data_IF_620927827829
#
_entry.id   IF_620927827829
#
_cell.length_a   1.000
_cell.length_b   1.000
_cell.length_c   1.000
_cell.angle_alpha   90.00
_cell.angle_beta   90.00
_cell.angle_gamma   90.00
#
_symmetry.space_group_name_H-M   'P 1'
#
loop_
_entity.id
_entity.type
_entity.pdbx_description
1 polymer ?
#
# COMPACT_ATOMS: atom_id res chain seq x y z
N UNK A 1 23.40 34.04 -40.72
CA UNK A 1 23.21 33.96 -39.21
C UNK A 1 21.89 34.79 -39.21
N UNK A 2 20.92 33.99 -38.82
CA UNK A 2 19.71 34.43 -39.02
C UNK A 2 19.00 34.41 -37.36
N UNK A 3 19.21 35.56 -36.49
CA UNK A 3 18.57 35.69 -35.56
C UNK A 3 16.77 35.54 -35.49
N UNK A 4 16.59 34.38 -34.65
CA UNK A 4 15.18 34.33 -34.20
C UNK A 4 15.07 35.09 -32.97
N UNK A 5 14.14 35.81 -33.37
CA UNK A 5 13.53 36.74 -32.62
C UNK A 5 12.05 35.64 -32.22
N UNK A 6 11.91 35.11 -30.61
CA UNK A 6 10.75 34.88 -30.28
C UNK A 6 9.78 35.66 -29.64
N UNK A 7 8.51 35.98 -30.76
CA UNK A 7 7.69 36.82 -30.42
C UNK A 7 6.51 36.00 -29.01
N UNK A 8 6.65 36.69 -27.95
CA UNK A 8 5.46 36.48 -26.65
C UNK A 8 4.04 36.54 -27.61
N UNK A 9 3.44 35.87 -27.50
CA UNK A 9 2.38 35.33 -28.24
C UNK A 9 1.33 35.74 -26.31
N UNK A 10 0.67 36.58 -26.03
CA UNK A 10 -0.39 36.88 -25.36
C UNK A 10 -1.60 36.19 -26.34
N UNK A 11 -2.01 34.97 -25.37
CA UNK A 11 -3.20 34.36 -25.55
C UNK A 11 -3.97 34.15 -24.47
N UNK A 12 -5.42 35.50 -24.05
CA UNK A 12 -6.12 35.12 -23.56
C UNK A 12 -7.15 34.03 -23.72
N UNK A 13 -7.44 33.00 -22.28
CA UNK A 13 -8.22 31.79 -22.37
C UNK A 13 -8.83 31.75 -21.48
N UNK A 14 -9.92 32.57 -21.04
CA UNK A 14 -11.35 31.58 -20.53
C UNK A 14 -10.96 31.34 -18.93
N UNK A 15 -12.18 31.40 -17.97
CA UNK A 15 -12.19 31.02 -16.58
C UNK A 15 -12.72 29.31 -16.94
N UNK A 16 -11.83 28.76 -16.54
CA UNK A 16 -12.37 27.29 -16.37
C UNK A 16 -11.25 26.36 -16.07
N UNK A 17 -10.40 26.13 -14.88
CA UNK A 17 -10.24 24.06 -14.32
C UNK A 17 -9.35 24.88 -13.40
N UNK A 18 -9.46 24.22 -11.79
CA UNK A 18 -8.40 24.26 -10.88
C UNK A 18 -7.04 24.17 -10.95
N UNK A 19 -6.32 24.89 -11.82
CA UNK A 19 -4.24 24.55 -12.12
C UNK A 19 -3.70 25.20 -10.63
N UNK A 20 -3.96 24.18 -10.00
CA UNK A 20 -2.48 24.40 -8.57
C UNK A 20 -1.04 24.69 -9.38
N UNK A 21 -1.16 25.65 -9.13
CA UNK A 21 0.24 26.25 -9.83
C UNK A 21 1.48 25.50 -8.59
N UNK A 22 1.90 24.50 -9.09
CA UNK A 22 3.00 23.91 -7.78
C UNK A 22 4.54 24.60 -8.56
N UNK A 23 5.23 24.34 -7.96
CA UNK A 23 6.44 25.11 -7.74
C UNK A 23 7.23 24.05 -9.18
N UNK A 24 8.02 24.23 -9.75
CA UNK A 24 8.42 23.23 -11.16
C UNK A 24 9.70 23.29 -10.14
N UNK A 25 10.13 21.44 -9.61
CA UNK A 25 11.29 21.33 -9.40
C UNK A 25 12.61 21.25 -9.94
N UNK A 26 12.43 21.54 -11.12
CA UNK A 26 13.85 21.95 -12.26
C UNK A 26 14.38 23.10 -12.28
N UNK A 27 13.57 24.25 -11.76
CA UNK A 27 13.66 25.46 -11.66
C UNK A 27 14.72 25.64 -10.04
N UNK A 28 15.73 26.86 -10.19
CA UNK A 28 16.64 27.48 -9.57
C UNK A 28 15.86 28.03 -8.20
N UNK A 29 16.28 27.41 -6.83
CA UNK A 29 15.49 27.83 -5.74
C UNK A 29 15.81 29.45 -5.65
N UNK A 30 14.55 29.88 -5.24
CA UNK A 30 14.73 31.38 -5.49
C UNK A 30 15.08 31.56 -3.67
N UNK A 31 15.26 33.49 -3.29
CA UNK A 31 14.97 34.21 -1.96
C UNK A 31 13.09 34.01 -1.63
N UNK A 32 12.90 33.80 -2.85
CA UNK A 32 11.61 33.87 -2.52
C UNK A 32 10.58 32.65 -2.49
N UNK A 33 11.12 31.71 -2.08
CA UNK A 33 10.65 30.05 -1.89
C UNK A 33 10.53 29.65 -0.63
N UNK A 34 8.98 29.05 -0.38
CA UNK A 34 8.57 28.54 0.45
C UNK A 34 9.60 27.85 1.78
N UNK A 35 10.34 28.24 2.60
CA UNK A 35 10.74 27.61 3.42
C UNK A 35 10.06 26.46 4.41
N UNK A 36 10.52 25.26 3.85
CA UNK A 36 10.09 23.84 4.66
C UNK A 36 10.35 23.48 5.84
N UNK A 37 10.80 23.92 6.77
CA UNK A 37 11.45 23.32 8.25
C UNK A 37 10.92 22.02 9.05
N UNK A 38 11.16 21.03 9.08
CA UNK A 38 11.65 19.47 9.56
C UNK A 38 12.15 18.69 9.66
N UNK A 39 12.07 17.80 10.49
CA UNK A 39 13.40 16.72 10.92
C UNK A 39 13.68 15.61 10.03
N UNK A 40 14.95 15.21 9.69
CA UNK A 40 15.47 14.14 9.12
C UNK A 40 14.35 12.79 9.19
N UNK A 41 13.40 12.73 10.05
CA UNK A 41 12.23 11.79 10.09
C UNK A 41 11.08 11.91 9.26
N UNK A 42 10.93 13.57 9.42
CA UNK A 42 10.02 13.67 8.50
C UNK A 42 10.41 13.29 7.04
N UNK A 43 11.39 13.45 6.27
CA UNK A 43 11.64 13.65 5.04
C UNK A 43 12.00 11.64 5.03
N UNK A 44 12.23 11.21 5.82
CA UNK A 44 12.01 10.16 5.62
C UNK A 44 10.52 9.37 5.73
N UNK A 45 9.52 9.69 6.08
CA UNK A 45 8.28 9.83 6.08
C UNK A 45 7.91 10.18 4.69
N UNK A 46 8.12 11.50 4.49
CA UNK A 46 7.86 11.66 2.59
C UNK A 46 8.77 10.97 1.57
N UNK A 47 9.80 10.69 1.80
CA UNK A 47 10.40 9.58 0.75
C UNK A 47 9.80 8.32 0.86
N UNK A 48 9.17 7.74 2.16
CA UNK A 48 8.40 6.50 2.08
C UNK A 48 7.05 6.59 1.39
N UNK A 49 6.69 7.68 1.97
CA UNK A 49 5.18 7.85 0.78
C UNK A 49 5.27 7.76 -0.95
N UNK A 50 6.43 8.68 -1.16
CA UNK A 50 6.75 9.11 -2.43
C UNK A 50 6.67 7.61 -3.10
N UNK A 51 7.78 6.88 -2.44
CA UNK A 51 8.35 5.49 -3.14
C UNK A 51 7.10 4.33 -3.16
N UNK A 52 6.24 4.43 -2.55
CA UNK A 52 4.77 3.44 -2.48
C UNK A 52 3.43 4.17 -3.54
N UNK A 53 3.87 5.70 -3.27
CA UNK A 53 2.79 5.64 -4.44
C UNK A 53 3.04 6.03 -6.08
N UNK A 54 5.07 6.00 -6.22
CA UNK A 54 5.01 5.45 -7.53
C UNK A 54 5.24 4.30 -7.85
N UNK A 55 5.80 3.28 -6.90
CA UNK A 55 5.49 1.76 -6.67
C UNK A 55 3.60 0.98 -7.04
N UNK A 56 2.79 1.97 -6.55
CA UNK A 56 1.26 1.55 -6.53
C UNK A 56 0.94 1.90 -7.96
N UNK A 57 1.64 3.23 -8.49
CA UNK A 57 1.27 3.55 -9.47
C UNK A 57 1.25 2.92 -10.41
N UNK A 58 2.79 2.35 -10.64
CA UNK A 58 3.27 1.63 -11.67
C UNK A 58 2.93 0.02 -11.82
N UNK A 59 2.31 -0.13 -10.44
CA UNK A 59 1.96 -1.76 -10.48
C UNK A 59 0.67 -1.73 -10.82
N UNK A 60 -0.25 -0.42 -10.54
CA UNK A 60 -1.36 -1.13 -11.22
C UNK A 60 -2.10 -0.11 -12.50
N UNK A 61 -0.90 0.61 -13.13
CA UNK A 61 -1.04 0.65 -14.35
C UNK A 61 -2.24 2.27 -14.17
N UNK A 62 -1.68 3.07 -13.16
CA UNK A 62 -2.74 4.03 -13.20
C UNK A 62 -2.18 4.89 -14.01
N UNK A 63 -3.41 5.40 -14.76
CA UNK A 63 -2.64 6.34 -16.18
C UNK A 63 -2.68 8.05 -15.85
N UNK A 64 -2.45 7.96 -14.72
CA UNK A 64 -2.10 8.85 -13.81
C UNK A 64 -0.54 9.23 -13.12
N UNK A 65 -0.30 10.36 -13.34
CA UNK A 65 0.80 10.57 -12.42
C UNK A 65 1.18 10.95 -10.97
N UNK A 66 2.09 9.81 -10.51
CA UNK A 66 2.42 10.11 -9.12
C UNK A 66 2.64 11.12 -8.55
N UNK A 67 3.69 11.94 -9.11
CA UNK A 67 3.98 13.11 -8.72
C UNK A 67 2.26 14.68 -8.82
N UNK A 68 1.53 14.29 -9.47
CA UNK A 68 0.16 14.96 -9.33
C UNK A 68 -0.41 14.95 -7.95
N UNK A 69 -0.48 13.44 -8.34
CA UNK A 69 -1.15 12.62 -6.39
C UNK A 69 -0.26 13.34 -5.49
N UNK A 70 0.88 13.42 -5.40
CA UNK A 70 1.34 13.52 -4.28
C UNK A 70 1.08 15.60 -3.76
N UNK A 71 0.97 16.10 -5.04
CA UNK A 71 0.73 17.62 -5.12
C UNK A 71 -1.06 18.18 -4.76
N UNK A 72 -1.38 16.99 -5.29
CA UNK A 72 -2.75 17.37 -5.14
C UNK A 72 -3.61 17.77 -3.77
N UNK A 73 -4.55 18.29 -3.59
CA UNK A 73 -5.55 18.05 -2.37
C UNK A 73 -6.04 17.15 -2.07
N UNK A 74 -6.34 16.33 -1.29
CA UNK A 74 -6.84 14.49 -0.52
C UNK A 74 -7.48 14.91 0.21
N UNK A 75 -8.68 13.87 0.28
CA UNK A 75 -9.61 14.17 1.53
C UNK A 75 -8.45 12.95 2.75
N UNK A 76 -8.03 12.14 2.29
CA UNK A 76 -7.16 11.70 2.94
C UNK A 76 -5.95 12.20 4.24
N UNK A 77 -6.02 13.43 3.66
CA UNK A 77 -5.32 14.48 4.88
C UNK A 77 -5.98 15.87 4.66
N UNK A 78 -7.97 15.62 4.92
CA UNK A 78 -8.64 16.24 4.99
C UNK A 78 -8.59 17.73 4.23
N UNK A 79 -7.79 17.53 2.77
CA UNK A 79 -7.88 18.97 1.97
C UNK A 79 -6.71 19.06 1.65
N UNK A 80 -5.60 18.76 2.67
CA UNK A 80 -4.00 19.16 2.58
C UNK A 80 -3.39 18.30 1.58
N UNK A 81 -2.12 18.47 1.19
CA UNK A 81 -1.31 17.87 0.18
C UNK A 81 -0.20 16.71 0.69
N UNK A 82 -0.27 16.16 -0.15
CA UNK A 82 0.68 14.51 0.23
C UNK A 82 1.67 15.04 1.01
N UNK A 83 2.76 15.93 0.45
CA UNK A 83 3.90 16.19 0.55
C UNK A 83 4.68 16.76 1.90
N UNK A 84 3.55 18.00 2.20
CA UNK A 84 3.45 18.30 3.46
C UNK A 84 2.80 17.89 4.46
N UNK A 85 1.73 17.10 4.34
CA UNK A 85 1.52 16.19 5.47
C UNK A 85 2.19 14.71 6.03
N UNK A 86 2.83 14.19 5.17
CA UNK A 86 3.33 12.79 4.83
C UNK A 86 4.78 13.18 5.95
N UNK A 87 4.78 14.28 6.24
CA UNK A 87 5.63 14.85 7.03
C UNK A 87 5.51 14.25 8.45
N UNK A 88 4.09 14.51 8.73
CA UNK A 88 3.03 13.86 10.64
C UNK A 88 3.24 12.12 10.30
N UNK A 89 3.31 11.24 11.39
CA UNK A 89 3.58 10.27 11.38
C UNK A 89 2.16 9.38 11.08
N UNK A 90 1.00 10.64 11.14
CA UNK A 90 -0.37 9.99 11.25
C UNK A 90 -0.56 9.85 9.61
N UNK A 91 -0.16 10.89 9.23
CA UNK A 91 -0.63 11.41 7.42
C UNK A 91 0.57 10.17 6.74
N UNK A 92 1.76 9.76 7.76
CA UNK A 92 2.54 8.59 6.74
C UNK A 92 1.82 7.32 6.71
N UNK A 93 1.52 6.87 7.78
CA UNK A 93 0.67 5.70 8.01
C UNK A 93 -0.33 5.46 7.02
N UNK A 94 -1.20 6.76 7.31
CA UNK A 94 -2.25 6.26 6.42
C UNK A 94 -1.82 6.36 5.14
N UNK A 95 -1.30 7.02 4.33
CA UNK A 95 -0.72 6.60 2.79
C UNK A 95 -0.22 5.26 3.00
N UNK A 96 0.80 5.10 3.44
CA UNK A 96 1.35 3.87 3.33
C UNK A 96 0.08 2.56 3.52
N UNK A 97 -0.45 2.58 4.19
CA UNK A 97 -2.08 2.13 4.24
C UNK A 97 -3.05 1.99 3.26
N UNK A 98 -3.02 3.22 2.43
CA UNK A 98 -3.74 3.80 1.14
C UNK A 98 -3.03 2.85 -0.01
N UNK A 99 -1.79 2.95 -0.18
CA UNK A 99 -0.79 2.58 -1.03
C UNK A 99 -0.66 1.33 -1.15
N UNK A 100 -0.05 0.78 -0.06
CA UNK A 100 0.04 -0.33 0.31
C UNK A 100 -1.08 -1.89 -0.08
N UNK A 101 -2.87 -1.45 0.73
CA UNK A 101 -3.79 -2.14 0.41
C UNK A 101 -4.23 -2.09 -0.89
N UNK A 102 -4.02 -0.75 -1.84
CA UNK A 102 -4.60 -0.54 -2.97
C UNK A 102 -5.81 -0.01 -2.50
N UNK A 103 -6.58 0.87 -1.31
CA UNK A 103 -7.28 1.43 -1.34
C UNK A 103 -8.42 2.41 -1.77
N UNK A 104 -8.53 2.27 -3.22
CA UNK A 104 -8.85 3.44 -3.89
C UNK A 104 -7.87 4.45 -3.86
N UNK A 105 -8.31 5.99 -4.61
CA UNK A 105 -7.17 6.49 -5.24
C UNK A 105 -7.30 7.74 -4.13
N UNK A 106 -8.68 8.16 -3.08
CA UNK A 106 -8.16 8.93 -1.88
C UNK A 106 -9.49 8.50 -1.06
N UNK A 107 -8.96 7.82 -0.40
CA UNK A 107 -9.38 7.17 0.69
C UNK A 107 -10.18 8.20 1.51
N UNK A 108 -11.41 8.34 2.14
CA UNK A 108 -10.97 9.55 3.60
C UNK A 108 -10.42 9.15 5.28
N UNK A 109 -10.11 9.82 5.56
CA UNK A 109 -9.48 9.35 6.33
C UNK A 109 -9.57 8.24 7.92
N UNK A 110 -11.64 8.67 8.24
CA UNK A 110 -11.37 7.78 8.83
C UNK A 110 -11.75 6.71 8.65
N UNK A 111 -11.78 6.05 7.49
CA UNK A 111 -11.76 4.42 6.97
C UNK A 111 -10.50 4.03 6.99
N UNK A 112 -9.59 4.91 6.96
CA UNK A 112 -8.27 4.04 6.96
C UNK A 112 -7.51 4.12 8.73
N UNK A 113 -8.02 5.04 9.61
CA UNK A 113 -8.49 5.46 10.54
C UNK A 113 -8.86 4.17 11.72
N UNK A 114 -9.83 3.61 10.97
CA UNK A 114 -10.67 2.38 11.18
C UNK A 114 -9.86 1.10 11.04
N UNK A 115 -9.21 1.05 10.03
CA UNK A 115 -8.17 -0.42 10.07
C UNK A 115 -6.97 0.00 11.26
N UNK A 116 -6.28 1.04 11.36
CA UNK A 116 -5.76 1.31 12.37
C UNK A 116 -6.19 1.30 13.62
N UNK A 117 -6.93 1.26 14.37
CA UNK A 117 -7.80 1.25 15.65
C UNK A 117 -7.82 0.05 15.79
N UNK A 118 -8.17 -0.72 15.16
CA UNK A 118 -8.27 -1.99 15.28
C UNK A 118 -7.73 -3.13 15.55
N UNK A 119 -6.24 -2.64 15.75
CA UNK A 119 -4.63 -3.29 15.53
C UNK A 119 -4.58 -2.62 16.98
N UNK A 120 -5.31 -1.82 17.81
CA UNK A 120 -4.70 -0.69 19.26
C UNK A 120 -5.45 -0.92 20.24
N UNK A 121 -5.70 -2.59 20.22
CA UNK A 121 -6.53 -3.16 21.84
C UNK A 121 -5.42 -3.76 22.49
N UNK A 122 -4.94 -2.81 23.51
CA UNK A 122 -5.02 -3.10 24.99
C UNK A 122 -3.84 -3.83 24.99
N UNK A 123 -2.33 -3.64 25.40
CA UNK A 123 -1.39 -4.58 25.89
C UNK A 123 -1.54 -3.88 27.35
N UNK A 124 -2.32 -3.91 28.26
CA UNK A 124 -2.69 -3.69 29.82
C UNK A 124 -0.96 -3.75 30.34
N UNK A 125 -0.28 -2.72 30.23
CA UNK A 125 0.38 -2.29 31.65
C UNK A 125 -0.85 -2.13 32.50
N UNK A 126 -1.46 -2.57 33.86
CA UNK A 126 -2.11 -3.15 34.51
C UNK A 126 -1.49 -4.01 35.18
N UNK A 127 -0.44 -3.79 36.07
CA UNK A 127 0.46 -4.97 37.21
C UNK A 127 0.22 -3.66 38.52
N UNK A 128 -0.71 -3.11 38.83
CA UNK A 128 -1.58 -2.62 40.00
C UNK A 128 -2.97 -2.58 40.11
N UNK A 129 -2.48 -3.69 41.35
CA UNK A 129 -3.69 -4.17 42.28
C UNK A 129 -5.38 -3.88 42.01
N UNK A 130 -6.00 -4.45 42.02
CA UNK A 130 -7.14 -4.58 42.71
C UNK A 130 -8.71 -4.37 42.33
N UNK A 131 -9.93 -5.16 42.67
CA UNK A 131 -10.92 -5.34 43.06
C UNK A 131 -12.26 -5.08 41.61
N UNK A 132 -13.46 -5.57 41.94
CA UNK A 132 -14.43 -5.92 41.75
C UNK A 132 -14.94 -5.44 39.95
N UNK A 133 -15.66 -6.64 39.60
CA UNK A 133 -17.55 -6.73 38.86
C UNK A 133 -17.78 -5.26 38.01
N UNK A 134 -17.77 -6.00 36.86
CA UNK A 134 -19.40 -5.18 36.20
C UNK A 134 -19.76 -5.83 34.64
N UNK A 135 -20.02 -6.77 34.68
CA UNK A 135 -21.17 -7.46 33.60
C UNK A 135 -20.62 -7.19 32.34
N UNK A 136 -20.05 -8.51 32.06
CA UNK A 136 -19.55 -8.98 30.31
C UNK A 136 -21.10 -8.77 29.24
N UNK A 137 -20.87 -8.31 28.57
CA UNK A 137 -21.30 -8.89 27.22
C UNK A 137 -20.96 -9.32 26.03
N UNK A 138 -20.51 -10.66 26.08
CA UNK A 138 -19.54 -11.19 25.32
C UNK A 138 -20.18 -10.97 23.87
N UNK A 139 -19.56 -10.08 23.23
CA UNK A 139 -19.02 -9.95 21.51
C UNK A 139 -17.98 -10.85 21.61
N UNK A 140 -18.25 -11.98 20.11
CA UNK A 140 -17.38 -12.99 20.28
C UNK A 140 -15.41 -11.42 19.99
N UNK A 141 -14.63 -11.92 20.59
CA UNK A 141 -13.74 -11.26 20.81
C UNK A 141 -12.62 -12.16 20.10
N UNK A 142 -12.83 -11.96 18.54
CA UNK A 142 -11.63 -13.24 17.80
C UNK A 142 -10.09 -12.48 17.87
N UNK A 143 -9.76 -12.48 18.32
CA UNK A 143 -7.95 -12.18 18.78
C UNK A 143 -7.47 -13.06 17.19
N UNK A 144 -7.97 -12.18 16.25
CA UNK A 144 -7.88 -13.09 14.56
C UNK A 144 -6.07 -13.61 14.42
N UNK A 145 -6.07 -14.45 14.85
CA UNK A 145 -4.66 -15.63 14.81
C UNK A 145 -4.03 -15.10 13.41
N UNK A 146 -3.39 -14.22 13.39
CA UNK A 146 -2.71 -14.22 11.78
C UNK A 146 -1.88 -15.15 11.52
N UNK A 147 -1.98 -15.64 10.19
CA UNK A 147 -1.46 -16.62 9.45
C UNK A 147 -0.87 -16.32 8.49
N UNK A 148 0.24 -16.96 7.90
CA UNK A 148 0.73 -17.46 6.50
C UNK A 148 -0.17 -17.78 5.89
N UNK A 149 -0.63 -17.52 4.43
CA UNK A 149 -1.44 -17.65 3.56
C UNK A 149 -0.68 -17.97 2.16
N UNK A 150 -0.88 -18.82 1.27
CA UNK A 150 -0.11 -19.05 0.50
C UNK A 150 -1.43 -19.12 -1.21
N UNK A 151 -1.35 -18.81 -2.11
CA UNK A 151 -2.00 -18.79 -3.00
C UNK A 151 -1.27 -19.34 -4.34
N UNK A 152 -1.95 -20.24 -5.05
CA UNK A 152 -1.30 -20.42 -6.75
C UNK A 152 -2.62 -19.81 -7.57
N UNK A 153 -1.87 -19.07 -8.62
CA UNK A 153 -3.31 -18.57 -9.37
C UNK A 153 -2.23 -19.23 -10.74
N UNK A 154 -3.45 -19.67 -11.62
CA UNK A 154 -2.66 -19.93 -12.70
C UNK A 154 -4.43 -19.92 -13.73
N UNK A 155 -4.12 -19.07 -14.46
CA UNK A 155 -5.00 -18.33 -15.51
C UNK A 155 -4.50 -17.77 -17.05
N UNK A 156 -5.34 -18.23 -17.76
CA UNK A 156 -4.96 -17.74 -19.06
C UNK A 156 -5.85 -16.42 -19.34
N UNK A 157 -4.95 -15.61 -20.43
CA UNK A 157 -5.56 -13.83 -20.67
C UNK A 157 -5.03 -13.57 -21.70
N UNK A 158 -6.20 -13.69 -22.92
CA UNK A 158 -5.66 -12.86 -23.76
C UNK A 158 -4.42 -13.38 -24.26
N UNK A 159 -3.98 -14.49 -25.19
CA UNK A 159 -3.48 -15.24 -25.44
C UNK A 159 -1.87 -15.41 -24.82
N UNK A 160 -2.08 -15.02 -23.24
CA UNK A 160 -0.86 -15.78 -22.42
C UNK A 160 -1.30 -16.45 -21.36
N UNK A 161 -0.31 -17.34 -20.55
CA UNK A 161 -0.62 -17.96 -19.66
C UNK A 161 -0.39 -17.24 -18.42
N UNK A 162 -0.55 -16.83 -17.22
CA UNK A 162 -0.47 -16.18 -16.30
C UNK A 162 -0.12 -17.31 -14.63
N UNK A 163 0.87 -17.56 -14.52
CA UNK A 163 1.15 -18.43 -13.45
C UNK A 163 1.76 -17.11 -12.52
N UNK A 164 0.71 -17.24 -10.99
CA UNK A 164 1.67 -16.73 -9.97
C UNK A 164 1.44 -17.16 -8.94
N UNK A 165 2.58 -17.18 -8.10
CA UNK A 165 2.29 -17.29 -6.22
C UNK A 165 2.64 -16.38 -5.60
N UNK A 166 1.40 -16.17 -4.67
CA UNK A 166 1.37 -14.77 -3.64
C UNK A 166 1.40 -15.60 -2.47
N UNK A 167 2.12 -15.02 -1.36
CA UNK A 167 2.00 -15.19 -0.28
C UNK A 167 2.03 -14.48 1.07
N UNK A 168 1.11 -14.44 1.91
CA UNK A 168 1.47 -13.06 3.04
C UNK A 168 0.23 -13.46 3.96
N UNK A 169 0.58 -12.52 5.24
CA UNK A 169 0.31 -12.70 6.69
C UNK A 169 -1.17 -11.94 6.49
N UNK A 170 -2.07 -12.86 7.29
CA UNK A 170 -3.17 -12.81 7.04
C UNK A 170 -4.31 -12.83 8.09
N UNK A 171 -5.28 -12.49 8.25
CA UNK A 171 -6.09 -13.01 9.70
C UNK A 171 -7.34 -13.77 8.87
N UNK A 172 -7.67 -14.12 7.80
CA UNK A 172 -8.75 -14.74 6.84
C UNK A 172 -7.67 -15.12 5.18
N UNK A 173 -8.67 -15.97 4.56
CA UNK A 173 -8.12 -16.37 3.44
C UNK A 173 -8.97 -14.90 2.54
N UNK A 174 -10.49 -14.85 3.38
CA UNK A 174 -10.75 -13.56 2.34
C UNK A 174 -9.95 -12.10 2.25
N UNK A 175 -9.15 -11.88 3.07
CA UNK A 175 -8.40 -10.84 3.25
C UNK A 175 -7.16 -10.81 2.09
N UNK A 176 -6.45 -12.18 2.11
CA UNK A 176 -5.55 -12.61 1.05
C UNK A 176 -6.25 -12.54 -0.37
N UNK A 177 -7.23 -13.23 -0.99
CA UNK A 177 -8.48 -12.71 -1.96
C UNK A 177 -8.07 -11.56 -2.24
N UNK A 178 -8.51 -11.17 -1.13
CA UNK A 178 -9.12 -9.64 -1.86
C UNK A 178 -7.24 -8.54 -1.97
N UNK A 179 -6.86 -8.88 -1.57
CA UNK A 179 -5.05 -8.55 -1.78
C UNK A 179 -4.73 -9.05 -3.41
N UNK A 180 -5.02 -10.10 -3.63
CA UNK A 180 -4.78 -10.74 -4.97
C UNK A 180 -5.94 -10.11 -5.81
N UNK A 181 -7.40 -10.00 -5.68
CA UNK A 181 -8.23 -8.93 -5.77
C UNK A 181 -7.36 -7.70 -7.13
N UNK A 182 -7.16 -6.77 -5.68
CA UNK A 182 -6.70 -5.55 -5.91
C UNK A 182 -5.00 -5.66 -6.69
N UNK A 183 -4.33 -7.00 -6.61
CA UNK A 183 -3.35 -7.08 -7.59
C UNK A 183 -3.30 -7.48 -8.99
N UNK A 184 -3.91 -8.57 -9.01
CA UNK A 184 -3.95 -9.31 -10.29
C UNK A 184 -5.21 -9.29 -10.84
N UNK A 185 -6.28 -8.84 -10.35
CA UNK A 185 -7.60 -8.43 -10.80
C UNK A 185 -8.88 -9.34 -10.13
N UNK A 186 -10.03 -8.99 -10.49
CA UNK A 186 -10.90 -10.03 -10.46
C UNK A 186 -11.09 -11.58 -10.39
N UNK A 187 -10.76 -11.43 -12.13
CA UNK A 187 -10.14 -13.53 -12.55
C UNK A 187 -9.01 -13.84 -11.90
N UNK A 188 -8.15 -12.98 -11.62
CA UNK A 188 -6.65 -13.86 -10.73
C UNK A 188 -7.75 -14.78 -9.31
N UNK A 189 -8.67 -13.64 -8.52
CA UNK A 189 -8.34 -13.72 -7.16
C UNK A 189 -10.16 -14.81 -7.16
N UNK A 190 -10.72 -14.59 -8.45
CA UNK A 190 -11.63 -15.68 -8.69
C UNK A 190 -10.91 -17.19 -8.30
N UNK A 191 -9.56 -17.44 -9.48
CA UNK A 191 -9.03 -18.33 -9.86
C UNK A 191 -8.47 -19.23 -8.36
N UNK A 192 -8.16 -18.00 -7.65
CA UNK A 192 -6.71 -18.30 -7.00
C UNK A 192 -6.99 -19.15 -5.73
N UNK A 193 -6.20 -20.37 -5.68
CA UNK A 193 -6.00 -21.29 -4.61
C UNK A 193 -5.37 -21.30 -3.01
N UNK A 194 -6.04 -20.43 -2.51
CA UNK A 194 -5.62 -20.05 -1.09
C UNK A 194 -5.69 -21.08 0.10
N UNK A 195 -4.54 -21.21 0.33
CA UNK A 195 -4.08 -22.23 1.72
C UNK A 195 -3.47 -21.82 2.84
N UNK A 196 -3.81 -22.64 4.34
CA UNK A 196 -2.94 -21.57 5.39
C UNK A 196 -1.36 -22.35 5.67
N UNK A 197 -0.53 -21.91 5.14
CA UNK A 197 0.84 -21.92 5.14
C UNK A 197 1.04 -22.09 3.91
N UNK A 198 2.26 -22.90 3.67
CA UNK A 198 3.04 -23.08 2.04
C UNK A 198 3.21 -24.78 2.11
N UNK A 199 2.83 -25.05 0.29
CA UNK A 199 2.75 -26.25 0.35
C UNK A 199 4.02 -26.24 -0.60
N UNK A 200 5.60 -26.85 0.19
CA UNK A 200 6.44 -27.38 0.16
C UNK A 200 6.55 -28.23 -1.49
N UNK A 201 5.34 -29.26 -1.60
CA UNK A 201 5.87 -30.19 -2.72
C UNK A 201 4.88 -29.71 -3.69
N UNK A 202 4.15 -28.60 -3.69
CA UNK A 202 3.56 -28.39 -4.88
C UNK A 202 4.66 -28.03 -5.87
N UNK A 203 4.80 -28.48 -7.25
CA UNK A 203 5.35 -28.23 -8.02
C UNK A 203 5.32 -27.14 -8.71
N UNK A 204 4.44 -26.35 -8.81
CA UNK A 204 4.00 -24.91 -9.02
C UNK A 204 4.88 -23.85 -8.17
N UNK A 205 4.65 -23.95 -6.93
CA UNK A 205 5.62 -23.36 -5.57
C UNK A 205 7.18 -23.60 -6.36
N UNK A 206 7.69 -24.90 -6.13
CA UNK A 206 8.91 -25.28 -6.45
C UNK A 206 9.49 -24.72 -8.17
N UNK A 207 8.83 -24.68 -8.62
CA UNK A 207 9.07 -23.81 -9.75
C UNK A 207 9.01 -22.46 -9.78
N UNK A 208 8.22 -21.61 -8.89
CA UNK A 208 8.52 -20.16 -9.25
C UNK A 208 8.84 -19.82 -7.74
N UNK A 209 9.25 -20.23 -6.82
CA UNK A 209 10.00 -19.80 -5.62
C UNK A 209 11.40 -20.17 -5.24
N UNK A 210 12.42 -18.79 -5.52
CA UNK A 210 13.72 -19.64 -4.77
C UNK A 210 13.87 -20.45 -3.44
N UNK A 211 14.42 -21.39 -3.28
CA UNK A 211 14.58 -22.97 -2.94
C UNK A 211 14.46 -21.72 -0.91
N UNK A 212 15.48 -20.91 -1.21
CA UNK A 212 16.03 -19.67 -0.05
C UNK A 212 14.63 -18.95 0.66
N UNK A 213 13.44 -18.46 -0.41
CA UNK A 213 12.64 -17.77 0.12
C UNK A 213 11.56 -19.27 0.80
N UNK A 214 11.42 -20.10 -0.10
CA UNK A 214 10.49 -21.09 0.22
C UNK A 214 10.99 -21.69 1.59
N UNK A 215 11.77 -21.96 1.71
CA UNK A 215 12.72 -22.36 3.38
C UNK A 215 12.14 -20.95 4.46
N UNK A 216 12.59 -19.74 3.68
CA UNK A 216 12.08 -18.49 5.11
C UNK A 216 10.64 -18.71 4.94
N UNK A 217 9.56 -18.71 4.34
CA UNK A 217 7.96 -18.81 4.51
C UNK A 217 7.58 -20.48 5.26
N UNK A 218 8.48 -21.17 4.56
CA UNK A 218 8.26 -22.73 5.72
C UNK A 218 8.60 -22.14 7.22
N UNK A 219 9.89 -22.25 7.58
CA UNK A 219 10.50 -22.09 8.96
C UNK A 219 9.72 -20.98 9.88
N UNK A 220 9.38 -19.33 9.35
CA UNK A 220 8.46 -18.70 9.69
C UNK A 220 6.91 -18.57 10.18
N UNK A 221 6.29 -19.78 8.53
CA UNK A 221 4.79 -20.24 8.79
C UNK A 221 4.53 -20.88 10.13
N UNK A 222 5.36 -21.81 10.70
CA UNK A 222 5.36 -22.07 11.40
C UNK A 222 5.52 -21.52 13.04
N UNK A 223 5.77 -19.94 12.65
CA UNK A 223 5.46 -19.56 14.54
C UNK A 223 3.74 -18.98 14.21
N UNK A 224 3.51 -19.12 16.01
CA UNK A 224 1.85 -18.96 16.24
C UNK A 224 1.50 -17.43 16.20
N UNK A 225 2.70 -16.79 16.87
CA UNK A 225 2.73 -15.25 16.57
C UNK A 225 3.25 -14.63 15.81
N UNK A 226 2.69 -13.71 14.87
CA UNK A 226 3.08 -13.07 13.56
C UNK A 226 3.40 -11.24 13.75
N UNK A 227 3.90 -11.01 15.14
CA UNK A 227 3.31 -9.40 15.46
C UNK A 227 4.54 -8.69 15.28
N UNK A 228 5.74 -8.98 14.41
CA UNK A 228 6.49 -8.27 13.74
C UNK A 228 6.94 -8.51 12.28
N UNK A 229 5.96 -9.52 11.33
CA UNK A 229 6.13 -9.41 10.27
C UNK A 229 4.55 -9.26 9.73
N UNK A 230 3.97 -8.34 9.99
CA UNK A 230 2.69 -7.55 9.33
C UNK A 230 3.00 -7.12 7.90
N UNK A 231 4.12 -7.41 7.26
CA UNK A 231 4.50 -6.51 6.30
C UNK A 231 5.06 -7.79 5.13
N UNK A 232 5.03 -8.86 5.22
CA UNK A 232 5.46 -9.96 4.55
C UNK A 232 4.27 -9.85 3.43
N UNK A 233 4.16 -9.57 2.49
CA UNK A 233 3.40 -9.80 1.29
C UNK A 233 4.67 -10.30 -0.35
N UNK A 234 4.72 -10.99 -0.36
CA UNK A 234 5.06 -12.06 -1.20
C UNK A 234 4.31 -12.24 -2.81
N UNK A 235 4.92 -11.84 -3.86
CA UNK A 235 4.14 -12.30 -5.16
C UNK A 235 5.24 -12.61 -6.60
N UNK A 236 4.80 -13.82 -6.58
CA UNK A 236 6.00 -14.32 -8.05
C UNK A 236 5.46 -14.63 -8.89
N UNK A 237 5.23 -13.37 -10.27
CA UNK A 237 4.43 -13.85 -11.70
C UNK A 237 5.78 -14.13 -12.53
N UNK A 238 4.98 -15.43 -13.45
CA UNK A 238 5.36 -15.97 -14.49
C UNK A 238 4.41 -15.49 -15.63
N UNK A 239 4.75 -14.87 -16.54
CA UNK A 239 4.08 -14.77 -17.92
C UNK A 239 4.61 -15.71 -19.68
N UNK A 240 4.36 -16.18 -19.78
CA UNK A 240 3.93 -17.38 -20.54
C UNK A 240 3.26 -16.78 -21.79
N UNK A 241 4.25 -17.01 -22.99
CA UNK A 241 3.39 -16.67 -24.23
C UNK A 241 2.75 -17.87 -24.59
N UNK A 242 0.99 -18.18 -24.41
CA UNK A 242 0.34 -19.22 -25.04
C UNK A 242 -0.03 -19.84 -26.65
#
# INVERSE_FOLDING_TARGET
MNAVTIVRGDTDAGPNAFGGCYEDPLDADSIGDIAVTTSRRGLTRLALVAAETGARFQREGLGHDPMAWMLAPRTLFGGGIAVEACLERKHCLRAVLLHGLSLGFDAPAQAIDALLADGSGDDGEDHWAGGAQGRSWEVPRSSRRLRLYSAIIVMARGGELLNAFHASVAPSAAVVRERIRARLGSAAAAQAEIRIGVDPDCPMTLGMVPPAILETLIRDGRRRRWSIAAGIDITVEQRLPS
#
